data_IF_084599040391
#
_entry.id   IF_084599040391
#
_cell.length_a   1.000
_cell.length_b   1.000
_cell.length_c   1.000
_cell.angle_alpha   90.00
_cell.angle_beta   90.00
_cell.angle_gamma   90.00
#
_symmetry.space_group_name_H-M   'P 1'
#
loop_
_entity.id
_entity.type
_entity.pdbx_description
1 polymer ?
#
# COMPACT_ATOMS: atom_id res chain seq x y z
N UNK A 1 -5.38 23.09 9.45
CA UNK A 1 -5.09 22.19 8.10
C UNK A 1 -4.71 20.49 8.25
N UNK A 2 -5.59 19.65 7.79
CA UNK A 2 -5.48 18.57 7.53
C UNK A 2 -4.64 18.04 6.73
N UNK A 3 -3.70 17.40 7.02
CA UNK A 3 -2.29 16.97 6.11
C UNK A 3 -3.17 15.44 5.75
N UNK A 4 -3.37 15.86 4.32
CA UNK A 4 -3.40 14.63 3.66
C UNK A 4 -2.91 13.65 2.90
N UNK A 5 -2.41 12.62 3.41
CA UNK A 5 -1.10 11.75 2.37
C UNK A 5 -1.74 11.01 1.33
N UNK A 6 -1.45 11.52 0.07
CA UNK A 6 -1.92 11.02 -1.12
C UNK A 6 -0.89 9.83 -1.10
N UNK A 7 -1.74 9.24 -2.14
CA UNK A 7 -0.81 7.79 -2.91
C UNK A 7 0.33 8.49 -3.84
N UNK A 8 1.08 7.35 -3.66
CA UNK A 8 2.38 7.94 -4.88
C UNK A 8 1.68 7.84 -6.72
N UNK A 9 0.89 6.53 -6.31
CA UNK A 9 0.51 6.11 -7.99
C UNK A 9 -0.79 7.29 -8.00
N UNK A 10 -0.56 7.75 -9.59
CA UNK A 10 -1.30 9.28 -9.63
C UNK A 10 -2.53 8.40 -10.24
N UNK A 11 -2.52 7.30 -10.89
CA UNK A 11 -4.29 6.59 -11.30
C UNK A 11 -4.48 6.01 -10.30
N UNK A 12 -4.25 5.93 -8.98
CA UNK A 12 -4.58 5.34 -7.83
C UNK A 12 -5.92 6.40 -6.88
N UNK A 13 -4.85 7.64 -7.24
CA UNK A 13 -5.82 8.78 -6.39
C UNK A 13 -6.50 8.92 -5.21
N UNK A 14 -6.21 7.84 -4.59
CA UNK A 14 -6.68 7.56 -2.95
C UNK A 14 -5.80 8.94 -1.81
N UNK A 15 -6.51 9.47 -0.81
CA UNK A 15 -6.16 10.22 0.20
C UNK A 15 -6.27 9.16 1.56
N UNK A 16 -5.32 9.74 2.41
CA UNK A 16 -4.87 9.32 3.76
C UNK A 16 -4.79 10.02 4.80
N UNK A 17 -5.29 10.65 5.36
CA UNK A 17 -5.47 10.94 6.80
C UNK A 17 -4.10 10.82 7.67
N UNK A 18 -3.31 9.67 7.53
CA UNK A 18 -2.16 9.53 8.07
C UNK A 18 -0.72 8.84 7.31
N UNK A 19 0.50 8.85 7.64
CA UNK A 19 1.41 8.64 6.76
C UNK A 19 1.67 6.69 7.11
N UNK A 20 1.14 6.28 7.75
CA UNK A 20 1.30 4.77 7.75
C UNK A 20 0.45 3.98 7.13
N UNK A 21 -1.27 5.01 7.14
CA UNK A 21 -2.53 3.93 6.24
C UNK A 21 -1.90 4.36 4.50
N UNK A 22 -1.02 5.44 4.42
CA UNK A 22 -0.41 5.40 2.50
C UNK A 22 0.31 4.43 2.42
N UNK A 23 1.50 4.26 3.48
CA UNK A 23 2.59 3.61 3.62
C UNK A 23 2.02 1.84 2.83
N UNK A 24 0.85 1.65 3.88
CA UNK A 24 0.44 0.19 3.95
C UNK A 24 -0.45 0.27 2.87
N UNK A 25 -0.75 0.80 2.16
CA UNK A 25 -2.27 1.13 1.10
C UNK A 25 -1.47 0.85 -0.23
N UNK A 26 0.17 1.55 -0.05
CA UNK A 26 0.94 1.27 -1.35
C UNK A 26 1.94 -0.05 -1.30
N UNK A 27 1.74 -0.57 -0.35
CA UNK A 27 2.68 -1.59 -0.20
C UNK A 27 1.57 -3.19 -0.35
N UNK A 28 0.71 -2.65 0.00
CA UNK A 28 -0.26 -3.96 -0.34
C UNK A 28 -1.13 -3.75 -1.60
N UNK A 29 -1.13 -2.59 -2.06
CA UNK A 29 -2.17 -2.31 -3.32
C UNK A 29 -0.73 -1.93 -4.64
N UNK A 30 0.05 -1.29 -4.49
CA UNK A 30 0.71 -1.08 -5.50
C UNK A 30 2.02 -2.57 -5.43
N UNK A 31 2.27 -2.89 -4.10
CA UNK A 31 3.75 -3.46 -3.87
C UNK A 31 5.08 -2.51 -4.04
N UNK A 32 4.66 -1.07 -3.23
CA UNK A 32 5.50 -0.59 -3.06
C UNK A 32 5.85 0.13 -1.62
N UNK A 33 6.68 0.54 -1.52
CA UNK A 33 7.41 0.73 0.07
C UNK A 33 8.08 2.07 -0.38
N UNK A 34 8.51 2.69 0.69
CA UNK A 34 8.69 4.47 0.81
C UNK A 34 10.31 3.93 1.30
N UNK A 35 11.20 4.68 0.81
CA UNK A 35 12.24 4.31 1.03
C UNK A 35 12.83 5.48 2.06
N UNK A 36 13.22 5.26 3.38
CA UNK A 36 12.90 6.25 4.49
C UNK A 36 14.45 7.08 4.54
N UNK A 37 15.47 6.98 3.67
CA UNK A 37 16.74 7.57 3.44
C UNK A 37 16.25 8.76 2.38
N UNK A 38 15.64 8.29 1.08
CA UNK A 38 15.75 9.01 -0.18
C UNK A 38 14.03 10.17 -0.05
N UNK A 39 12.55 9.44 0.17
CA UNK A 39 11.55 9.37 0.29
C UNK A 39 10.61 9.44 -1.00
N UNK A 40 11.97 8.17 -1.40
CA UNK A 40 11.59 7.61 -2.88
C UNK A 40 10.58 6.58 -2.46
N UNK A 41 9.61 5.90 -3.80
CA UNK A 41 8.74 4.74 -3.64
C UNK A 41 9.04 3.48 -4.18
N UNK A 42 9.65 2.80 -3.99
CA UNK A 42 10.45 1.45 -4.42
C UNK A 42 9.82 0.39 -4.81
N UNK A 43 9.48 -0.54 -5.40
CA UNK A 43 8.82 -1.93 -6.20
C UNK A 43 9.17 -2.68 -4.70
N UNK A 44 8.56 -3.73 -3.94
CA UNK A 44 8.12 -4.45 -3.12
C UNK A 44 8.83 -5.66 -3.73
N UNK A 45 9.63 -5.97 -4.19
CA UNK A 45 10.03 -7.24 -5.11
C UNK A 45 10.03 -8.52 -4.19
N UNK A 46 10.28 -8.33 -2.76
CA UNK A 46 9.84 -8.99 -2.36
C UNK A 46 8.63 -9.50 -1.46
N UNK A 47 7.93 -10.55 -1.49
CA UNK A 47 6.92 -11.38 -0.57
C UNK A 47 5.86 -10.65 -0.26
N UNK A 48 4.87 -9.75 -0.93
CA UNK A 48 4.03 -9.77 -0.98
C UNK A 48 2.85 -9.91 -2.09
N UNK A 49 3.09 -10.80 -3.14
CA UNK A 49 2.32 -11.37 -4.21
C UNK A 49 1.80 -12.62 -2.97
N UNK A 50 2.47 -13.34 -2.49
CA UNK A 50 1.45 -14.62 -1.54
C UNK A 50 0.68 -13.90 -0.47
N UNK A 51 0.87 -12.77 0.30
CA UNK A 51 -0.12 -12.79 1.14
C UNK A 51 -1.51 -11.72 0.34
N UNK A 52 -1.39 -10.94 -0.59
CA UNK A 52 -2.36 -10.73 -1.52
C UNK A 52 -3.16 -11.59 -1.63
N UNK A 53 -2.67 -13.11 -2.22
CA UNK A 53 -3.62 -14.15 -2.37
C UNK A 53 -4.36 -14.67 -1.77
N UNK A 54 -3.93 -14.97 -0.22
CA UNK A 54 -4.05 -15.76 0.94
C UNK A 54 -5.50 -14.16 1.86
N UNK A 55 -5.47 -13.32 1.72
CA UNK A 55 -6.06 -12.13 2.09
C UNK A 55 -7.52 -12.42 1.49
N UNK A 56 -7.69 -12.80 -0.10
CA UNK A 56 -8.48 -13.02 -1.16
C UNK A 56 -9.47 -14.23 -0.88
N UNK A 57 -8.68 -15.28 -0.36
CA UNK A 57 -9.05 -16.66 -0.09
C UNK A 57 -9.47 -16.70 0.72
N UNK A 58 -9.09 -16.15 2.29
CA UNK A 58 -9.73 -16.09 3.72
C UNK A 58 -11.01 -15.71 3.33
N UNK A 59 -11.45 -14.33 2.79
CA UNK A 59 -12.69 -13.50 2.19
C UNK A 59 -13.67 -14.62 1.26
N UNK A 60 -13.10 -15.05 0.64
CA UNK A 60 -13.77 -15.74 -0.33
C UNK A 60 -15.30 -17.53 0.50
N UNK A 61 -13.80 -17.71 1.61
CA UNK A 61 -14.48 -19.18 2.42
C UNK A 61 -15.01 -18.64 3.67
N UNK A 62 -14.68 -17.84 3.86
CA UNK A 62 -15.81 -17.54 5.41
C UNK A 62 -17.05 -17.44 4.91
N UNK A 63 -18.10 -18.25 4.57
CA UNK A 63 -19.83 -18.45 4.31
C UNK A 63 -19.87 -19.02 5.69
#
# INVERSE_FOLDING_TARGET
MRIQYRCPVAACGKEYSGHDRRGSHAKVIHGLVENEFTGNWIQDTGSNRRRILNKRLDKQYRR
#
